data_IF_822108319536
#
_entry.id   IF_822108319536
#
_cell.length_a   1.000
_cell.length_b   1.000
_cell.length_c   1.000
_cell.angle_alpha   90.00
_cell.angle_beta   90.00
_cell.angle_gamma   90.00
#
_symmetry.space_group_name_H-M   'P 1'
#
loop_
_entity.id
_entity.type
_entity.pdbx_description
1 polymer ?
#
# COMPACT_ATOMS: atom_id res chain seq x y z
N UNK A 1 -15.99 -0.88 -26.25
CA UNK A 1 -15.83 -0.18 -27.45
C UNK A 1 -17.84 0.34 -27.74
N UNK A 2 -17.87 1.68 -28.37
CA UNK A 2 -19.15 1.63 -29.16
C UNK A 2 -19.13 1.42 -30.29
N UNK A 3 -19.89 0.22 -30.84
CA UNK A 3 -19.80 -0.18 -32.16
C UNK A 3 -20.52 1.25 -33.25
N UNK A 4 -20.08 1.60 -34.24
CA UNK A 4 -20.64 2.33 -34.79
C UNK A 4 -22.00 1.97 -35.76
N UNK A 5 -22.69 2.15 -36.11
CA UNK A 5 -23.94 2.04 -36.88
C UNK A 5 -23.35 1.92 -38.40
N UNK A 6 -23.79 1.23 -39.35
CA UNK A 6 -23.10 0.53 -40.61
C UNK A 6 -23.58 2.10 -41.41
N UNK A 7 -25.12 2.65 -41.36
CA UNK A 7 -26.00 3.83 -41.86
C UNK A 7 -24.63 5.04 -41.38
N UNK A 8 -24.18 5.10 -40.04
CA UNK A 8 -23.09 6.26 -39.97
C UNK A 8 -21.96 6.10 -41.03
N UNK A 9 -21.29 5.08 -40.74
CA UNK A 9 -20.28 4.68 -41.96
C UNK A 9 -20.77 4.75 -43.28
N UNK A 10 -21.66 4.82 -43.63
CA UNK A 10 -22.17 5.13 -45.00
C UNK A 10 -22.23 6.83 -45.39
N UNK A 11 -22.35 7.11 -44.63
CA UNK A 11 -23.05 9.03 -44.10
C UNK A 11 -21.17 9.64 -44.26
N UNK A 12 -20.46 8.94 -43.06
CA UNK A 12 -19.24 9.08 -42.98
C UNK A 12 -18.26 9.19 -44.42
N UNK A 13 -18.44 8.34 -45.06
CA UNK A 13 -17.66 7.80 -46.20
C UNK A 13 -18.40 8.91 -47.48
N UNK A 14 -19.38 9.33 -47.64
CA UNK A 14 -19.66 10.10 -48.44
C UNK A 14 -19.51 11.44 -48.33
N UNK A 15 -19.30 12.11 -46.84
CA UNK A 15 -18.70 13.01 -46.49
C UNK A 15 -17.18 13.03 -46.74
N UNK A 16 -16.91 12.00 -47.03
CA UNK A 16 -14.86 12.05 -47.08
C UNK A 16 -15.24 12.22 -48.14
N UNK A 17 -16.13 11.34 -49.55
CA UNK A 17 -15.76 12.07 -50.91
C UNK A 17 -16.03 13.34 -51.21
N UNK A 18 -16.95 14.19 -50.43
CA UNK A 18 -17.18 15.56 -50.78
C UNK A 18 -15.58 16.05 -50.24
N UNK A 19 -15.63 16.82 -49.17
CA UNK A 19 -14.20 16.83 -48.18
C UNK A 19 -13.09 16.19 -48.30
N UNK A 20 -12.37 15.28 -48.95
CA UNK A 20 -11.40 14.72 -48.97
C UNK A 20 -11.24 13.77 -47.79
N UNK A 21 -10.13 13.68 -47.92
CA UNK A 21 -9.74 12.80 -46.69
C UNK A 21 -9.22 13.41 -45.59
N UNK A 22 -9.18 14.32 -45.29
CA UNK A 22 -9.05 15.18 -44.44
C UNK A 22 -10.08 15.12 -43.59
N UNK A 23 -10.78 13.79 -43.06
CA UNK A 23 -12.37 14.08 -42.16
C UNK A 23 -11.91 12.86 -40.95
N UNK A 24 -12.38 13.56 -39.58
CA UNK A 24 -12.48 12.63 -38.17
C UNK A 24 -13.65 12.79 -37.83
N UNK A 25 -14.02 11.21 -37.68
CA UNK A 25 -15.54 10.65 -36.46
C UNK A 25 -15.15 10.63 -35.53
N UNK A 26 -15.36 11.17 -34.39
CA UNK A 26 -15.23 11.17 -32.90
C UNK A 26 -16.45 10.95 -32.49
N UNK A 27 -16.53 10.04 -31.39
CA UNK A 27 -17.94 9.54 -30.55
C UNK A 27 -17.87 10.47 -29.11
N UNK A 28 -19.13 11.05 -28.81
CA UNK A 28 -18.73 11.48 -27.57
C UNK A 28 -20.52 11.41 -27.43
N UNK A 29 -20.91 10.75 -26.01
CA UNK A 29 -22.14 10.70 -25.61
C UNK A 29 -22.82 9.69 -26.67
N UNK A 30 -22.29 9.12 -26.99
CA UNK A 30 -23.32 7.79 -28.03
C UNK A 30 -23.62 8.95 -29.45
N UNK A 31 -23.47 9.89 -29.43
CA UNK A 31 -23.25 10.83 -31.02
C UNK A 31 -22.32 10.72 -31.81
N UNK A 32 -22.57 10.79 -32.88
CA UNK A 32 -21.25 11.19 -33.89
C UNK A 32 -20.96 12.63 -34.56
N UNK A 33 -19.99 12.94 -34.33
CA UNK A 33 -19.51 13.89 -34.58
C UNK A 33 -18.17 13.82 -35.91
N UNK A 34 -18.42 15.05 -36.86
CA UNK A 34 -17.38 15.16 -37.93
C UNK A 34 -16.67 16.20 -37.94
N UNK A 35 -15.28 16.16 -37.86
CA UNK A 35 -14.66 17.35 -38.01
C UNK A 35 -13.43 17.45 -39.19
N UNK A 36 -12.87 18.56 -39.60
CA UNK A 36 -12.04 18.74 -40.62
C UNK A 36 -10.97 18.54 -39.99
N UNK A 37 -9.80 17.82 -40.62
CA UNK A 37 -8.06 17.77 -39.65
C UNK A 37 -7.59 18.69 -40.45
N UNK A 38 -6.47 19.66 -40.16
CA UNK A 38 -5.38 20.42 -40.67
C UNK A 38 -4.15 19.53 -40.70
N UNK A 39 -3.75 19.57 -41.31
CA UNK A 39 -2.24 18.49 -41.37
C UNK A 39 -1.26 19.52 -41.17
N UNK A 40 -0.90 20.84 -40.55
CA UNK A 40 0.14 21.25 -39.83
C UNK A 40 0.42 21.28 -38.71
N UNK A 41 1.45 20.53 -38.07
CA UNK A 41 1.80 20.97 -36.33
C UNK A 41 2.01 21.37 -36.22
N UNK A 42 2.27 22.61 -36.12
CA UNK A 42 3.41 24.06 -35.20
C UNK A 42 2.09 25.13 -35.12
N UNK A 43 0.75 24.81 -35.93
CA UNK A 43 -0.20 25.78 -34.77
C UNK A 43 -1.40 25.51 -33.57
N UNK A 44 -1.82 25.71 -32.74
CA UNK A 44 -2.68 25.23 -31.89
C UNK A 44 -4.50 25.83 -31.90
N UNK A 45 -4.07 26.00 -33.64
CA UNK A 45 -5.48 25.84 -34.17
C UNK A 45 -6.30 24.75 -34.10
N UNK A 46 -7.69 24.74 -33.61
CA UNK A 46 -8.81 24.11 -33.34
C UNK A 46 -9.17 22.93 -34.67
N UNK A 47 -9.02 21.81 -34.80
CA UNK A 47 -9.71 21.08 -35.72
C UNK A 47 -11.38 21.65 -36.30
N UNK A 48 -11.43 21.77 -37.57
CA UNK A 48 -12.51 22.65 -37.45
C UNK A 48 -13.98 21.85 -37.67
N UNK A 49 -14.99 22.12 -36.42
CA UNK A 49 -16.05 21.34 -36.63
C UNK A 49 -17.21 21.36 -38.10
N UNK A 50 -17.40 20.01 -38.89
CA UNK A 50 -18.36 20.21 -39.77
C UNK A 50 -19.87 20.24 -39.25
N UNK A 51 -20.18 19.49 -38.37
CA UNK A 51 -21.40 18.83 -38.21
C UNK A 51 -21.33 17.55 -37.43
N UNK A 52 -22.70 16.43 -37.19
CA UNK A 52 -22.71 15.54 -36.75
C UNK A 52 -23.63 15.00 -37.29
N UNK A 53 -23.28 13.33 -37.49
CA UNK A 53 -24.25 12.37 -38.16
C UNK A 53 -24.75 11.68 -37.07
N UNK A 54 -26.16 11.86 -37.79
CA UNK A 54 -27.12 11.03 -36.63
C UNK A 54 -27.17 9.01 -36.77
N UNK A 55 -27.50 8.32 -35.74
CA UNK A 55 -27.35 7.05 -35.21
C UNK A 55 -28.24 6.16 -37.44
N UNK A 56 -29.34 7.09 -37.59
CA UNK A 56 -29.92 6.32 -39.15
C UNK A 56 -29.24 7.36 -40.39
N UNK A 57 -27.56 7.75 -40.17
CA UNK A 57 -27.04 8.20 -41.11
C UNK A 57 -27.15 9.71 -41.35
N UNK A 58 -28.30 10.64 -41.17
CA UNK A 58 -28.36 11.45 -41.10
C UNK A 58 -27.45 12.40 -41.09
N UNK A 59 -26.74 13.14 -42.09
CA UNK A 59 -25.77 14.44 -41.83
C UNK A 59 -26.23 15.51 -41.32
N UNK A 60 -26.18 16.58 -40.20
CA UNK A 60 -26.36 17.49 -39.87
C UNK A 60 -25.03 18.47 -40.08
N UNK A 61 -25.49 19.63 -40.46
CA UNK A 61 -24.06 20.88 -40.74
C UNK A 61 -23.81 21.32 -39.71
N UNK A 62 -23.00 21.96 -38.73
CA UNK A 62 -22.90 23.13 -37.59
C UNK A 62 -23.44 24.61 -38.65
N UNK A 63 -24.00 25.34 -37.39
CA UNK A 63 -24.01 26.55 -37.25
C UNK A 63 -22.99 27.10 -36.64
N UNK A 64 -22.39 28.41 -36.74
CA UNK A 64 -21.50 28.93 -35.82
C UNK A 64 -21.66 28.81 -33.95
N UNK A 65 -23.20 28.88 -34.07
CA UNK A 65 -23.40 28.93 -32.60
C UNK A 65 -23.35 27.38 -32.46
N UNK A 66 -23.82 26.30 -33.08
CA UNK A 66 -23.54 24.96 -32.60
C UNK A 66 -22.21 24.58 -32.46
N UNK A 67 -21.14 25.13 -33.22
CA UNK A 67 -19.60 25.01 -33.01
C UNK A 67 -19.38 25.10 -32.30
N UNK A 68 -19.47 26.59 -31.43
CA UNK A 68 -18.68 26.57 -30.21
C UNK A 68 -19.19 25.89 -29.35
N UNK A 69 -20.40 25.68 -29.01
CA UNK A 69 -20.82 24.43 -28.02
C UNK A 69 -20.33 23.04 -27.91
N UNK A 70 -20.08 22.52 -29.49
CA UNK A 70 -19.44 21.41 -29.26
C UNK A 70 -18.01 21.40 -29.03
N UNK A 71 -16.95 22.57 -29.32
CA UNK A 71 -15.71 22.57 -29.18
C UNK A 71 -15.11 22.97 -27.56
N UNK A 72 -16.93 24.18 -26.71
CA UNK A 72 -16.60 24.00 -25.19
C UNK A 72 -16.92 22.21 -24.11
N UNK A 73 -18.03 21.60 -25.16
CA UNK A 73 -18.18 20.42 -24.32
C UNK A 73 -16.79 19.31 -24.96
N UNK A 74 -16.29 19.72 -26.03
CA UNK A 74 -14.86 18.25 -25.90
C UNK A 74 -13.58 19.15 -25.53
N UNK A 75 -13.43 20.07 -25.06
CA UNK A 75 -12.65 21.07 -24.06
C UNK A 75 -12.66 20.19 -23.10
N UNK A 76 -13.84 20.88 -22.52
CA UNK A 76 -14.33 20.34 -21.51
C UNK A 76 -13.56 18.83 -20.76
N UNK A 77 -13.91 17.93 -21.48
CA UNK A 77 -13.92 16.41 -22.14
C UNK A 77 -12.39 16.11 -21.77
N UNK A 78 -11.72 16.53 -23.19
CA UNK A 78 -10.27 16.92 -22.84
C UNK A 78 -9.45 17.28 -22.06
N UNK A 79 -10.08 17.87 -21.43
CA UNK A 79 -9.07 18.37 -20.12
C UNK A 79 -9.81 17.49 -19.01
N UNK A 80 -10.84 16.67 -19.11
CA UNK A 80 -11.05 16.09 -17.71
C UNK A 80 -9.95 14.58 -17.89
N UNK A 81 -10.02 14.22 -19.14
CA UNK A 81 -9.40 12.83 -19.73
C UNK A 81 -7.50 13.36 -19.57
N UNK A 82 -7.10 14.52 -20.14
CA UNK A 82 -5.59 15.15 -20.13
C UNK A 82 -5.49 15.53 -18.57
N UNK A 83 -6.16 15.86 -17.95
CA UNK A 83 -6.26 15.38 -16.00
C UNK A 83 -6.06 13.87 -15.41
N UNK A 84 -7.04 13.12 -16.42
CA UNK A 84 -6.34 11.67 -15.97
C UNK A 84 -5.28 10.98 -16.46
N UNK A 85 -5.05 11.47 -17.56
CA UNK A 85 -3.32 10.69 -18.27
C UNK A 85 -2.10 11.39 -17.45
N UNK A 86 -2.49 12.87 -17.64
CA UNK A 86 -1.14 13.44 -17.00
C UNK A 86 -0.14 13.43 -15.75
N UNK A 87 -0.84 12.33 -14.83
CA UNK A 87 -0.41 12.39 -13.43
C UNK A 87 0.91 11.32 -13.02
N UNK A 88 1.83 11.91 -14.03
CA UNK A 88 3.25 11.46 -13.75
C UNK A 88 3.68 11.62 -12.40
N UNK A 89 4.27 11.38 -11.69
CA UNK A 89 4.54 11.82 -10.15
C UNK A 89 5.20 12.72 -9.70
N UNK A 90 5.20 13.59 -10.92
CA UNK A 90 5.97 15.18 -10.20
C UNK A 90 4.99 16.15 -9.48
N UNK A 91 3.56 15.90 -9.13
CA UNK A 91 2.47 16.82 -8.58
C UNK A 91 2.03 16.52 -6.73
N UNK A 92 3.45 15.90 -6.28
CA UNK A 92 3.15 15.59 -4.63
C UNK A 92 3.75 17.39 -4.42
N UNK A 93 3.21 17.87 -3.97
CA UNK A 93 4.24 19.25 -2.76
C UNK A 93 4.40 18.93 -1.20
N UNK A 94 5.01 19.89 -0.71
CA UNK A 94 5.70 19.37 0.32
C UNK A 94 4.79 19.36 1.15
N UNK A 95 3.73 20.56 1.29
CA UNK A 95 2.16 20.45 1.80
C UNK A 95 1.52 19.24 1.97
N UNK A 96 1.94 18.14 0.80
CA UNK A 96 1.19 16.82 0.36
C UNK A 96 1.86 15.89 1.43
N UNK A 97 3.45 15.76 1.36
CA UNK A 97 3.81 15.01 2.13
C UNK A 97 3.44 15.58 3.65
N UNK A 98 3.39 16.82 4.00
CA UNK A 98 3.49 16.82 5.24
C UNK A 98 1.95 16.35 6.03
N UNK A 99 0.66 16.38 5.16
CA UNK A 99 0.03 15.81 5.33
C UNK A 99 0.18 14.17 5.41
N UNK A 100 0.56 13.73 4.18
CA UNK A 100 0.62 12.24 4.44
C UNK A 100 1.37 11.82 5.76
N UNK A 101 2.36 12.20 6.13
CA UNK A 101 2.42 12.23 7.38
C UNK A 101 1.93 11.93 8.41
N UNK A 102 1.32 13.24 8.45
CA UNK A 102 0.09 13.62 9.77
C UNK A 102 -0.95 12.46 9.70
N UNK A 103 -1.48 11.80 8.56
CA UNK A 103 -2.24 10.57 8.69
C UNK A 103 -1.79 9.32 8.39
N UNK A 104 -0.08 9.27 8.35
CA UNK A 104 0.65 8.09 8.38
C UNK A 104 0.41 8.09 10.12
N UNK A 105 0.58 8.86 10.85
CA UNK A 105 0.70 9.32 11.94
C UNK A 105 -0.49 8.83 12.91
N UNK A 106 -1.58 9.61 12.75
CA UNK A 106 -2.78 9.23 12.74
C UNK A 106 -4.18 9.58 12.39
N UNK A 107 -4.84 8.55 10.94
CA UNK A 107 -5.34 8.60 9.89
C UNK A 107 -6.70 8.97 10.45
N UNK A 108 -7.01 9.37 11.87
CA UNK A 108 -8.39 9.71 12.32
C UNK A 108 -8.58 11.18 12.77
N UNK A 109 -7.08 11.64 12.04
CA UNK A 109 -6.98 13.23 12.60
C UNK A 109 -8.42 14.03 12.05
N UNK A 110 -9.15 14.64 12.66
CA UNK A 110 -9.88 15.73 12.45
C UNK A 110 -9.22 16.78 11.34
N UNK A 111 -10.17 17.14 9.86
CA UNK A 111 -9.50 18.40 9.64
C UNK A 111 -9.25 19.43 10.59
N UNK A 112 -9.86 20.01 11.20
CA UNK A 112 -9.30 20.89 12.17
C UNK A 112 -7.61 21.14 12.54
N UNK A 113 -7.76 19.80 13.20
CA UNK A 113 -5.98 19.42 13.26
C UNK A 113 -5.05 19.25 12.55
N UNK A 114 -5.43 18.41 11.56
CA UNK A 114 -4.47 18.31 10.16
C UNK A 114 -4.07 20.09 9.62
N UNK A 115 -5.35 20.79 9.69
CA UNK A 115 -4.99 22.15 9.33
C UNK A 115 -3.79 22.77 10.08
N UNK A 116 -4.11 22.57 11.20
CA UNK A 116 -3.46 23.22 12.55
C UNK A 116 -1.62 22.88 12.45
N UNK A 117 -1.58 21.44 11.79
CA UNK A 117 -0.24 20.45 11.64
C UNK A 117 0.41 21.22 9.96
N UNK A 118 -0.91 20.79 9.34
CA UNK A 118 0.19 21.13 7.85
C UNK A 118 0.11 22.94 7.36
N UNK A 119 -0.88 23.52 7.89
CA UNK A 119 -0.83 25.10 8.00
C UNK A 119 -1.92 25.19 6.08
N UNK A 120 -2.45 24.04 5.88
CA UNK A 120 -3.30 23.76 4.89
C UNK A 120 -4.67 24.57 5.37
N UNK A 121 -5.75 24.84 5.13
CA UNK A 121 -7.08 25.97 4.70
C UNK A 121 -7.76 24.14 5.26
N UNK A 122 -8.91 24.33 5.94
CA UNK A 122 -9.91 23.01 6.05
C UNK A 122 -10.57 22.60 4.75
N UNK A 123 -11.11 23.54 3.94
CA UNK A 123 -11.73 23.59 2.79
C UNK A 123 -10.34 23.33 1.83
N UNK A 124 -9.09 23.32 1.70
CA UNK A 124 -8.35 22.63 0.68
C UNK A 124 -8.00 21.48 0.81
N UNK A 125 -8.04 20.91 2.42
CA UNK A 125 -7.73 19.59 2.54
C UNK A 125 -8.55 18.37 2.42
N UNK A 126 -9.71 18.84 2.22
CA UNK A 126 -11.28 17.82 1.94
C UNK A 126 -10.67 17.57 0.49
N UNK A 127 -10.56 18.44 -0.71
CA UNK A 127 -9.93 18.12 -1.96
C UNK A 127 -8.60 17.87 -1.93
N UNK A 128 -7.93 17.78 -1.45
CA UNK A 128 -6.52 17.20 -1.40
C UNK A 128 -6.45 16.05 -0.84
N UNK A 129 -7.09 15.66 0.26
CA UNK A 129 -6.82 14.23 0.45
C UNK A 129 -7.69 13.28 -0.47
N UNK A 130 -8.50 13.88 -0.88
CA UNK A 130 -9.80 12.68 -1.87
C UNK A 130 -8.49 12.64 -3.44
N UNK A 131 -7.56 14.04 -3.78
CA UNK A 131 -6.93 14.14 -4.94
C UNK A 131 -5.75 12.63 -4.78
N UNK A 132 -4.94 12.99 -3.31
CA UNK A 132 -4.35 12.06 -2.66
C UNK A 132 -4.52 10.70 -3.03
N UNK A 133 -5.60 10.41 -2.45
CA UNK A 133 -6.26 8.88 -2.68
C UNK A 133 -6.49 7.90 -3.26
N UNK A 134 -6.97 9.17 -4.56
CA UNK A 134 -7.13 8.55 -5.61
C UNK A 134 -5.97 8.52 -6.56
N UNK A 135 -4.70 9.30 -6.59
CA UNK A 135 -3.44 9.42 -6.87
C UNK A 135 -2.66 8.46 -6.25
N UNK A 136 -2.66 8.33 -5.44
CA UNK A 136 -1.68 7.57 -4.45
C UNK A 136 -2.08 6.03 -4.18
N UNK A 137 -3.47 6.10 -4.30
CA UNK A 137 -4.25 4.52 -3.89
C UNK A 137 -4.35 4.08 -2.60
N UNK A 138 -4.69 5.67 -1.86
CA UNK A 138 -4.31 5.59 0.02
C UNK A 138 -5.52 4.24 0.19
N UNK A 139 -4.86 3.84 1.39
CA UNK A 139 -5.89 2.82 2.08
C UNK A 139 -5.63 2.83 3.62
N UNK A 140 -6.56 3.25 4.32
CA UNK A 140 -6.76 3.39 5.90
C UNK A 140 -6.33 1.90 6.10
N UNK A 141 -6.16 1.77 7.72
CA UNK A 141 -5.80 0.47 8.04
C UNK A 141 -5.60 0.46 9.48
N UNK A 142 -4.70 -0.60 10.16
CA UNK A 142 -4.21 -0.42 11.56
C UNK A 142 -2.85 -0.63 11.75
N UNK A 143 -2.09 -0.15 12.21
CA UNK A 143 -1.13 -0.95 12.61
C UNK A 143 -0.83 -1.70 14.04
N UNK A 144 -0.68 -2.64 14.31
CA UNK A 144 -0.95 -3.74 15.26
C UNK A 144 0.73 -4.42 15.60
N UNK A 145 0.44 -4.39 17.12
CA UNK A 145 1.44 -4.92 18.19
C UNK A 145 0.84 -6.47 18.04
N UNK A 146 1.54 -7.47 17.11
CA UNK A 146 1.37 -8.82 17.13
C UNK A 146 1.70 -9.31 18.67
N UNK A 147 2.93 -9.14 19.28
CA UNK A 147 2.91 -9.92 20.43
C UNK A 147 2.19 -9.72 20.94
N UNK A 148 1.27 -8.48 21.66
CA UNK A 148 0.05 -8.19 22.62
C UNK A 148 -1.51 -8.46 21.93
N UNK A 149 -1.07 -9.22 20.70
CA UNK A 149 -2.47 -9.95 20.48
C UNK A 149 -2.09 -11.48 20.90
N UNK A 150 -1.06 -12.07 21.25
CA UNK A 150 -0.91 -13.47 21.54
C UNK A 150 0.14 -13.75 19.93
N UNK A 151 0.12 -13.41 19.48
CA UNK A 151 0.68 -13.77 17.91
C UNK A 151 2.54 -12.89 17.96
N UNK A 152 3.49 -14.35 17.63
CA UNK A 152 4.83 -14.24 17.03
C UNK A 152 4.72 -13.86 15.23
N UNK A 153 5.94 -13.13 14.83
CA UNK A 153 5.82 -12.81 13.47
C UNK A 153 6.87 -13.93 13.09
N UNK A 154 6.94 -14.73 11.78
CA UNK A 154 7.34 -15.32 11.03
C UNK A 154 8.20 -14.90 9.76
N UNK A 155 9.29 -15.65 9.17
CA UNK A 155 9.52 -15.61 7.76
C UNK A 155 9.47 -16.95 7.43
N UNK A 156 8.94 -17.79 6.60
CA UNK A 156 9.26 -18.74 5.71
C UNK A 156 10.01 -18.24 4.02
N UNK A 157 11.49 -19.11 3.92
CA UNK A 157 11.67 -18.71 3.26
C UNK A 157 12.03 -20.52 2.05
N UNK A 158 11.74 -20.12 0.95
CA UNK A 158 12.27 -21.13 -0.50
C UNK A 158 13.47 -21.06 -0.86
N UNK A 159 14.01 -22.15 -1.52
CA UNK A 159 14.89 -21.79 -2.33
C UNK A 159 14.32 -23.57 -3.17
N UNK A 160 13.56 -23.04 -4.41
CA UNK A 160 13.48 -24.11 -5.65
C UNK A 160 14.65 -25.05 -6.13
N UNK A 161 14.91 -26.03 -6.30
CA UNK A 161 16.29 -26.59 -6.62
C UNK A 161 16.29 -27.42 -7.77
N UNK A 162 15.04 -28.11 -8.32
CA UNK A 162 15.23 -28.28 -9.72
C UNK A 162 13.70 -27.27 -10.37
N UNK A 163 13.04 -27.24 -10.31
CA UNK A 163 11.69 -26.45 -10.82
C UNK A 163 11.22 -25.30 -10.19
N UNK A 164 10.94 -24.17 -11.11
CA UNK A 164 10.14 -23.17 -10.03
C UNK A 164 8.62 -24.03 -10.22
N UNK A 165 7.45 -23.78 -9.26
CA UNK A 165 6.27 -23.88 -9.49
C UNK A 165 5.73 -22.72 -10.19
N UNK A 166 4.56 -23.08 -10.29
CA UNK A 166 3.60 -22.25 -10.83
C UNK A 166 2.98 -21.17 -9.86
N UNK A 167 3.18 -20.23 -9.81
CA UNK A 167 3.52 -19.07 -8.49
C UNK A 167 1.63 -18.67 -8.30
N UNK A 168 1.05 -18.95 -8.98
CA UNK A 168 -0.62 -18.33 -9.56
C UNK A 168 -0.98 -19.54 -8.59
N UNK A 169 -1.13 -20.92 -9.19
CA UNK A 169 -1.16 -22.32 -8.44
C UNK A 169 -1.01 -21.85 -6.71
N UNK A 170 0.10 -21.61 -6.18
CA UNK A 170 0.72 -21.44 -4.91
C UNK A 170 -0.34 -20.59 -4.38
N UNK A 171 -0.18 -19.28 -4.71
CA UNK A 171 -1.33 -18.05 -4.45
C UNK A 171 -2.04 -18.53 -4.18
N UNK A 172 -3.47 -18.98 -4.71
CA UNK A 172 -4.90 -19.94 -4.48
C UNK A 172 -4.82 -20.88 -3.00
N UNK A 173 -3.54 -21.20 -2.87
CA UNK A 173 -3.48 -22.21 -1.13
C UNK A 173 -2.95 -21.41 -0.18
N UNK A 174 -1.69 -20.40 -0.61
CA UNK A 174 -1.65 -19.38 0.28
C UNK A 174 -2.55 -18.53 0.69
N UNK A 175 -3.57 -18.02 0.21
CA UNK A 175 -4.53 -16.85 0.21
C UNK A 175 -5.74 -17.39 0.99
N UNK A 176 -5.88 -18.92 1.27
CA UNK A 176 -6.96 -19.43 2.48
C UNK A 176 -6.26 -19.75 3.59
N UNK A 177 -5.19 -19.31 3.78
CA UNK A 177 -4.27 -19.49 5.06
C UNK A 177 -4.48 -18.09 5.76
N UNK A 178 -5.18 -18.18 6.61
CA UNK A 178 -5.18 -16.58 7.28
C UNK A 178 -4.10 -15.77 8.57
N UNK A 179 -3.20 -17.27 8.23
CA UNK A 179 -1.94 -16.70 9.16
C UNK A 179 -1.00 -16.00 8.12
N UNK A 180 -0.26 -16.58 6.77
CA UNK A 180 -0.11 -16.32 5.79
C UNK A 180 -0.54 -14.55 5.25
N UNK A 181 0.37 -13.47 5.80
CA UNK A 181 0.18 -11.97 5.52
C UNK A 181 0.84 -11.11 4.40
N UNK A 182 1.58 -11.99 4.18
CA UNK A 182 2.09 -11.25 2.37
C UNK A 182 3.24 -12.83 2.09
N UNK A 183 3.15 -13.34 0.96
CA UNK A 183 4.11 -13.82 0.27
C UNK A 183 4.42 -13.14 -1.30
N UNK A 184 5.75 -13.39 -0.84
CA UNK A 184 6.54 -12.52 -2.13
C UNK A 184 7.31 -13.86 -2.91
N UNK A 185 6.88 -14.00 -4.57
CA UNK A 185 8.13 -14.35 -5.45
C UNK A 185 9.23 -13.50 -5.18
N UNK A 186 10.38 -14.25 -5.88
CA UNK A 186 11.61 -13.28 -5.54
C UNK A 186 12.59 -14.28 -6.62
N UNK A 187 13.57 -13.28 -7.33
CA UNK A 187 14.35 -13.91 -7.73
C UNK A 187 16.20 -13.47 -7.21
N UNK A 188 16.78 -14.67 -6.48
CA UNK A 188 18.52 -14.57 -5.90
C UNK A 188 18.07 -15.44 -4.98
N UNK A 189 19.08 -15.67 -3.69
CA UNK A 189 19.21 -16.73 -2.92
C UNK A 189 18.01 -17.51 -2.30
N UNK A 190 16.68 -16.67 -2.81
CA UNK A 190 15.84 -17.12 -2.37
C UNK A 190 14.50 -17.48 -3.39
N UNK A 191 13.27 -17.76 -3.31
CA UNK A 191 12.68 -18.10 -4.55
C UNK A 191 11.20 -17.51 -4.08
N UNK A 192 11.08 -17.92 -3.10
CA UNK A 192 9.77 -17.73 -2.22
C UNK A 192 10.07 -16.78 -0.73
N UNK A 193 9.50 -16.16 -0.46
CA UNK A 193 9.22 -15.21 0.88
C UNK A 193 8.05 -15.53 1.32
N UNK A 194 7.90 -15.88 2.55
CA UNK A 194 6.23 -15.37 3.19
C UNK A 194 6.61 -15.10 4.68
N UNK A 195 5.83 -14.20 4.93
CA UNK A 195 5.67 -13.10 5.98
C UNK A 195 4.48 -14.10 7.00
N UNK A 196 4.03 -14.66 8.05
CA UNK A 196 3.28 -15.04 8.83
C UNK A 196 3.32 -14.56 10.19
N UNK A 197 2.08 -14.62 10.68
CA UNK A 197 1.42 -14.59 12.27
C UNK A 197 1.28 -15.59 12.85
N UNK A 198 1.77 -16.40 13.77
CA UNK A 198 1.39 -17.82 14.56
C UNK A 198 1.45 -17.53 15.91
N UNK A 199 1.23 -17.97 16.82
CA UNK A 199 0.96 -17.69 18.55
C UNK A 199 2.40 -18.58 19.04
N UNK A 200 2.96 -19.32 18.38
CA UNK A 200 4.19 -20.31 18.58
C UNK A 200 4.88 -21.29 17.30
N UNK A 201 5.92 -21.63 17.42
CA UNK A 201 6.89 -22.10 16.34
C UNK A 201 5.94 -23.44 16.12
N UNK A 202 4.99 -24.05 17.00
CA UNK A 202 4.23 -25.56 16.74
C UNK A 202 3.39 -24.97 15.53
N UNK A 203 2.75 -24.05 15.65
CA UNK A 203 1.81 -23.31 14.69
C UNK A 203 2.37 -22.92 13.38
N UNK A 204 3.43 -22.03 13.47
CA UNK A 204 3.84 -22.06 12.16
C UNK A 204 5.09 -23.70 11.31
N UNK A 205 5.08 -24.25 12.05
CA UNK A 205 5.29 -25.35 11.48
C UNK A 205 4.39 -26.33 11.11
N UNK A 206 3.25 -26.22 11.64
CA UNK A 206 1.87 -26.76 10.77
C UNK A 206 1.79 -25.95 9.42
N UNK A 207 2.05 -24.87 9.34
CA UNK A 207 1.34 -24.22 8.73
C UNK A 207 2.72 -24.20 7.11
N UNK A 208 3.54 -24.49 8.05
CA UNK A 208 5.06 -24.68 6.81
C UNK A 208 4.84 -25.99 6.09
N UNK A 209 4.58 -27.12 6.70
CA UNK A 209 3.82 -28.61 6.53
C UNK A 209 2.58 -28.57 5.74
N UNK A 210 1.83 -27.72 5.92
CA UNK A 210 0.79 -27.36 4.96
C UNK A 210 1.03 -27.31 3.42
N UNK A 211 2.01 -25.83 3.67
CA UNK A 211 2.18 -25.16 2.64
C UNK A 211 3.19 -26.62 1.93
N UNK A 212 3.96 -27.16 1.97
CA UNK A 212 4.81 -27.80 2.06
C UNK A 212 4.19 -29.54 1.07
N UNK A 213 3.07 -29.88 1.63
CA UNK A 213 2.00 -30.95 1.45
C UNK A 213 1.21 -30.19 0.21
N UNK A 214 0.83 -29.10 -0.06
CA UNK A 214 0.04 -28.72 -1.02
C UNK A 214 -0.28 -29.40 -2.22
N UNK A 215 -1.14 -29.59 -3.59
CA UNK A 215 -0.77 -30.12 -4.67
C UNK A 215 0.15 -29.24 -5.46
N UNK A 216 0.27 -28.07 -5.09
CA UNK A 216 1.05 -27.11 -5.86
C UNK A 216 2.04 -27.09 -5.36
N UNK A 217 2.51 -27.79 -4.68
CA UNK A 217 4.24 -27.80 -4.08
C UNK A 217 4.26 -29.27 -3.66
N UNK A 218 3.80 -30.38 -3.37
CA UNK A 218 3.99 -31.16 -2.90
C UNK A 218 5.15 -32.26 -3.53
N UNK A 219 5.41 -32.05 -5.18
CA UNK A 219 6.65 -33.06 -5.77
C UNK A 219 7.76 -31.68 -6.54
N UNK A 220 7.61 -30.59 -5.54
CA UNK A 220 8.58 -29.50 -5.95
C UNK A 220 9.79 -29.44 -5.04
N UNK A 221 10.47 -30.45 -5.65
CA UNK A 221 12.37 -30.16 -4.63
C UNK A 221 12.81 -28.97 -3.95
N UNK A 222 12.36 -28.51 -2.58
CA UNK A 222 13.08 -27.10 -2.02
C UNK A 222 13.46 -27.17 -0.80
N UNK A 223 14.85 -26.67 -0.61
CA UNK A 223 15.29 -26.11 0.55
C UNK A 223 14.24 -24.71 1.25
N UNK A 224 13.74 -25.51 2.51
CA UNK A 224 13.08 -24.18 3.06
C UNK A 224 13.83 -24.10 4.70
N UNK A 225 13.34 -22.65 5.20
CA UNK A 225 13.57 -21.94 6.18
C UNK A 225 12.34 -21.54 7.12
N UNK A 226 12.51 -21.51 8.06
CA UNK A 226 11.57 -21.04 9.15
C UNK A 226 12.20 -20.17 10.26
N UNK A 227 12.58 -18.63 10.27
CA UNK A 227 12.66 -18.11 11.24
C UNK A 227 11.71 -17.09 11.62
N UNK A 228 11.78 -17.46 13.02
CA UNK A 228 10.77 -15.74 14.11
C UNK A 228 11.84 -14.42 13.49
N UNK A 229 10.85 -13.92 13.46
CA UNK A 229 11.98 -12.21 13.58
C UNK A 229 11.14 -10.87 14.39
N UNK A 230 11.86 -10.12 14.56
CA UNK A 230 11.21 -8.88 14.77
C UNK A 230 11.29 -8.04 14.40
N UNK A 231 10.03 -7.17 14.34
CA UNK A 231 9.55 -6.07 13.26
C UNK A 231 10.28 -5.06 13.71
N UNK A 232 11.23 -4.31 13.48
CA UNK A 232 12.26 -3.35 14.21
C UNK A 232 11.75 -2.23 13.40
N UNK A 233 11.06 -1.98 12.24
CA UNK A 233 11.01 -0.12 11.40
C UNK A 233 9.88 -0.65 10.45
N UNK A 234 8.61 -0.08 10.22
CA UNK A 234 7.77 0.02 9.24
C UNK A 234 7.07 -1.27 10.25
N UNK A 235 5.63 -1.58 9.15
CA UNK A 235 4.57 -3.01 9.58
C UNK A 235 4.52 -3.58 8.19
N UNK A 236 4.19 -5.19 8.49
CA UNK A 236 3.37 -5.60 7.17
C UNK A 236 1.91 -5.78 7.51
N UNK A 237 1.17 -5.24 6.65
CA UNK A 237 -0.23 -5.27 6.89
C UNK A 237 -0.78 -6.35 6.57
N UNK A 238 -1.86 -6.71 7.63
CA UNK A 238 -2.85 -7.69 7.85
C UNK A 238 -4.02 -7.83 7.24
N UNK A 239 -3.62 -9.08 6.45
CA UNK A 239 -5.25 -9.54 5.61
C UNK A 239 -6.07 -9.45 6.55
N UNK A 240 -7.89 -9.31 5.87
CA UNK A 240 -8.86 -9.40 6.39
C UNK A 240 -8.96 -10.73 6.81
N UNK A 241 -8.73 -11.82 6.31
CA UNK A 241 -8.84 -13.31 6.73
C UNK A 241 -8.47 -13.66 7.79
N UNK A 242 -7.29 -12.77 8.30
CA UNK A 242 -6.69 -13.02 9.76
C UNK A 242 -7.53 -12.51 10.86
N UNK A 243 -8.47 -11.08 10.73
CA UNK A 243 -9.40 -10.89 11.24
C UNK A 243 -10.33 -11.82 11.58
N UNK A 244 -10.92 -12.31 10.15
CA UNK A 244 -11.89 -12.99 10.23
C UNK A 244 -11.88 -14.38 11.05
N UNK A 245 -10.54 -14.76 10.61
CA UNK A 245 -10.29 -16.04 11.99
C UNK A 245 -9.94 -15.86 13.39
N UNK A 246 -9.88 -14.82 14.00
CA UNK A 246 -9.84 -13.91 14.98
C UNK A 246 -10.97 -14.37 15.60
N UNK A 247 -11.86 -14.46 15.22
CA UNK A 247 -13.44 -14.41 15.80
C UNK A 247 -13.90 -15.58 16.57
N UNK A 248 -13.22 -16.88 15.75
CA UNK A 248 -13.14 -18.39 16.63
C UNK A 248 -12.11 -17.69 17.86
N UNK A 249 -11.54 -16.47 18.17
CA UNK A 249 -10.47 -16.97 19.68
C UNK A 249 -11.15 -15.89 20.66
N UNK A 250 -12.70 -15.25 20.46
CA UNK A 250 -13.03 -13.93 21.10
C UNK A 250 -13.48 -14.97 22.61
N UNK A 251 -13.12 -14.24 23.48
CA UNK A 251 -13.05 -15.15 25.11
C UNK A 251 -14.61 -15.43 25.13
N UNK A 252 -14.65 -16.30 25.23
CA UNK A 252 -16.03 -17.01 26.23
C UNK A 252 -16.03 -17.26 27.79
N UNK A 253 -16.42 -16.84 28.51
CA UNK A 253 -16.56 -16.96 29.86
C UNK A 253 -16.96 -18.94 29.87
N UNK A 254 -15.94 -19.82 30.19
CA UNK A 254 -16.49 -20.67 30.02
C UNK A 254 -16.91 -21.23 31.73
N UNK A 255 -16.46 -20.79 32.96
CA UNK A 255 -16.39 -20.93 34.49
C UNK A 255 -16.97 -19.44 35.06
N UNK A 256 -17.09 -19.58 35.87
CA UNK A 256 -17.92 -18.28 36.88
C UNK A 256 -16.33 -18.26 37.55
N UNK A 257 -16.20 -16.76 37.92
CA UNK A 257 -14.86 -16.34 38.30
C UNK A 257 -13.70 -16.49 37.44
N UNK A 258 -14.33 -17.01 35.84
CA UNK A 258 -13.09 -16.99 35.38
C UNK A 258 -12.69 -15.68 34.91
N UNK A 259 -11.47 -15.24 34.29
CA UNK A 259 -11.13 -13.43 33.45
C UNK A 259 -10.43 -13.65 32.52
N UNK A 260 -10.64 -13.02 31.42
CA UNK A 260 -9.68 -12.96 30.11
C UNK A 260 -8.19 -12.70 30.53
N UNK A 261 -7.49 -13.22 29.94
CA UNK A 261 -6.05 -13.23 29.85
C UNK A 261 -5.58 -11.43 29.14
N UNK A 262 -4.82 -10.54 29.29
CA UNK A 262 -4.24 -9.41 28.43
C UNK A 262 -4.27 -9.66 26.63
N UNK A 263 -3.94 -10.89 26.48
CA UNK A 263 -3.92 -11.48 24.81
C UNK A 263 -5.52 -11.54 24.83
N UNK A 264 -6.53 -12.22 25.48
CA UNK A 264 -7.59 -12.55 25.43
C UNK A 264 -8.69 -11.08 24.56
N UNK A 265 -9.13 -11.52 23.05
CA UNK A 265 -9.85 -10.92 22.80
C UNK A 265 -11.37 -10.81 22.89
N UNK A 266 -12.23 -9.61 23.46
CA UNK A 266 -13.16 -9.56 23.78
C UNK A 266 -14.21 -9.20 22.41
N UNK A 267 -15.24 -9.96 22.50
CA UNK A 267 -16.38 -9.85 21.32
C UNK A 267 -16.51 -8.14 20.49
N UNK A 268 -16.29 -6.49 21.42
CA UNK A 268 -16.32 -5.82 21.33
C UNK A 268 -15.13 -4.95 20.55
N UNK A 269 -13.89 -5.82 20.70
CA UNK A 269 -12.79 -5.89 20.24
C UNK A 269 -12.47 -5.96 18.96
N UNK A 270 -13.11 -7.73 19.00
CA UNK A 270 -12.80 -8.20 17.62
C UNK A 270 -13.68 -7.23 16.06
N UNK A 271 -14.58 -6.82 16.83
CA UNK A 271 -15.87 -6.37 16.23
C UNK A 271 -14.98 -4.67 15.15
N UNK A 272 -14.07 -4.20 16.68
CA UNK A 272 -13.55 -2.84 16.64
C UNK A 272 -12.35 -3.33 15.32
N UNK A 273 -11.18 -4.03 15.80
CA UNK A 273 -10.09 -4.66 15.05
C UNK A 273 -10.71 -4.84 13.59
N UNK A 274 -11.82 -6.05 13.52
CA UNK A 274 -11.89 -6.34 12.21
C UNK A 274 -12.74 -5.38 11.26
N UNK A 275 -13.06 -4.07 11.44
CA UNK A 275 -13.51 -3.03 11.11
C UNK A 275 -12.26 -2.12 10.88
N UNK A 276 -11.88 -1.97 11.75
CA UNK A 276 -10.56 -0.53 11.58
C UNK A 276 -9.87 -1.04 10.62
N UNK A 277 -9.22 -2.73 10.43
CA UNK A 277 -8.50 -2.92 9.85
C UNK A 277 -8.78 -2.77 8.18
N UNK A 278 -9.77 -3.22 7.74
CA UNK A 278 -10.33 -2.83 7.06
C UNK A 278 -10.48 -1.40 6.24
N UNK A 279 -10.89 -0.75 7.66
CA UNK A 279 -10.55 0.97 6.76
C UNK A 279 -10.99 1.75 8.29
N UNK A 280 -9.53 1.95 8.66
CA UNK A 280 -9.34 2.69 10.01
C UNK A 280 -10.03 4.09 10.30
N UNK A 281 -10.64 4.75 9.11
CA UNK A 281 -11.93 6.03 9.44
C UNK A 281 -12.91 6.25 9.29
N UNK A 282 -13.51 4.27 9.90
CA UNK A 282 -15.02 4.09 10.01
C UNK A 282 -15.23 4.73 11.06
N UNK A 283 -16.50 5.21 11.67
CA UNK A 283 -17.08 5.38 12.43
C UNK A 283 -17.16 4.63 13.77
N UNK A 284 -17.14 4.70 14.91
CA UNK A 284 -17.20 3.78 16.07
C UNK A 284 -18.56 3.60 16.42
N UNK A 285 -19.83 4.48 16.05
CA UNK A 285 -20.74 4.43 16.18
C UNK A 285 -21.28 3.53 15.34
N UNK A 286 -21.26 3.22 13.90
CA UNK A 286 -21.58 2.99 13.08
C UNK A 286 -20.59 1.08 13.33
N UNK A 287 -19.97 1.33 13.64
CA UNK A 287 -19.35 -0.39 14.15
C UNK A 287 -20.31 -0.66 15.03
N UNK A 288 -20.60 -0.14 16.31
CA UNK A 288 -21.89 -0.61 17.56
C UNK A 288 -23.05 -0.79 16.81
N UNK A 289 -23.34 0.19 16.11
CA UNK A 289 -24.89 -0.68 14.99
C UNK A 289 -24.64 -2.01 14.16
N UNK A 290 -23.38 -2.25 13.49
CA UNK A 290 -23.14 -2.89 12.32
C UNK A 290 -23.46 -4.41 13.52
N UNK A 291 -22.40 -4.41 15.06
CA UNK A 291 -22.52 -5.51 15.52
C UNK A 291 -23.43 -5.49 16.56
N UNK A 292 -24.43 -5.22 16.74
CA UNK A 292 -25.56 -4.88 17.84
C UNK A 292 -24.69 -4.50 19.17
N UNK A 293 -23.73 -4.11 19.11
CA UNK A 293 -23.17 -3.48 20.54
C UNK A 293 -23.88 -2.52 21.24
N UNK A 294 -23.92 -2.53 22.34
CA UNK A 294 -24.23 -0.95 23.28
C UNK A 294 -23.70 0.41 22.73
N UNK A 295 -24.32 1.08 22.91
CA UNK A 295 -23.81 2.73 22.33
C UNK A 295 -22.53 3.18 23.40
N UNK A 296 -21.44 3.13 22.44
CA UNK A 296 -19.85 3.50 23.46
C UNK A 296 -19.17 2.62 23.06
N UNK A 297 -19.51 1.03 22.94
CA UNK A 297 -18.54 0.28 22.98
C UNK A 297 -17.24 -0.01 22.80
N UNK A 298 -17.71 0.48 20.80
CA UNK A 298 -15.91 0.21 20.15
C UNK A 298 -15.77 1.30 20.47
N UNK A 299 -16.18 2.64 20.88
CA UNK A 299 -15.22 4.04 21.89
C UNK A 299 -14.27 3.39 22.53
N UNK A 300 -15.20 3.01 23.52
CA UNK A 300 -14.68 2.08 24.79
C UNK A 300 -13.37 1.16 24.45
N UNK A 301 -13.60 0.42 23.41
CA UNK A 301 -12.89 -0.61 22.81
C UNK A 301 -11.37 -0.01 22.23
N UNK A 302 -11.54 0.87 21.59
CA UNK A 302 -10.55 1.63 20.87
C UNK A 302 -9.45 1.97 21.84
N UNK A 303 -10.28 2.71 23.08
CA UNK A 303 -9.30 3.41 24.01
C UNK A 303 -8.83 2.21 24.95
N UNK A 304 -9.60 1.21 25.25
CA UNK A 304 -9.11 -0.11 25.65
C UNK A 304 -7.87 -0.55 24.93
N UNK A 305 -8.08 -0.71 23.92
CA UNK A 305 -7.11 -1.37 23.22
C UNK A 305 -5.22 -0.79 22.70
N UNK A 306 -5.42 1.07 22.90
CA UNK A 306 -4.69 1.69 22.70
C UNK A 306 -3.95 2.08 24.07
N UNK A 307 -4.72 1.65 25.44
CA UNK A 307 -4.10 2.08 26.59
C UNK A 307 -2.71 1.35 26.63
N UNK A 308 -1.38 2.27 27.09
CA UNK A 308 -0.10 1.89 26.99
C UNK A 308 0.60 0.90 27.98
N UNK A 309 -0.62 1.14 28.99
CA UNK A 309 -0.65 0.52 30.73
C UNK A 309 -1.60 -0.33 30.61
N UNK A 310 -2.62 -0.86 29.52
CA UNK A 310 -3.05 -2.27 29.42
C UNK A 310 -2.98 -2.68 28.03
N UNK A 311 -3.78 -3.51 27.06
CA UNK A 311 -3.46 -4.01 25.83
C UNK A 311 -2.16 -3.76 25.27
N UNK A 312 -2.42 -2.42 24.91
CA UNK A 312 -1.35 -1.71 23.63
C UNK A 312 -1.39 -2.58 22.51
N UNK A 313 -2.69 -2.95 21.69
CA UNK A 313 -2.56 -3.58 20.95
C UNK A 313 -2.82 -2.84 19.64
N UNK A 314 -3.44 -1.91 19.80
CA UNK A 314 -3.18 -0.52 18.45
C UNK A 314 -2.44 0.14 18.71
N UNK A 315 -1.00 -0.09 17.85
CA UNK A 315 0.09 1.00 17.94
C UNK A 315 -0.48 2.02 17.65
N UNK A 316 -1.13 2.29 15.85
CA UNK A 316 -1.77 3.34 15.33
C UNK A 316 -3.08 3.18 14.65
N UNK A 317 -3.90 3.99 14.12
CA UNK A 317 -4.25 4.20 12.99
C UNK A 317 -4.00 4.81 11.95
N UNK A 318 -3.19 4.44 10.92
CA UNK A 318 -2.41 4.65 9.62
C UNK A 318 -3.56 4.71 8.74
N UNK A 319 -2.38 5.37 7.34
CA UNK A 319 -2.45 5.10 5.95
C UNK A 319 -1.47 4.26 4.86
N UNK A 320 -1.96 3.67 3.78
CA UNK A 320 -0.87 2.96 3.05
C UNK A 320 -1.09 3.36 2.12
N UNK A 321 0.01 3.69 1.39
CA UNK A 321 0.20 3.99 -0.36
C UNK A 321 0.26 2.66 -1.22
N UNK A 322 -0.35 2.92 -1.65
CA UNK A 322 -0.49 1.37 -2.63
C UNK A 322 0.42 2.02 -4.27
N UNK A 323 -0.04 2.76 -4.94
CA UNK A 323 0.28 3.18 -6.31
C UNK A 323 1.55 4.17 -5.84
N UNK A 324 3.04 3.65 -6.02
CA UNK A 324 4.12 4.11 -6.45
C UNK A 324 4.48 3.40 -7.35
N UNK A 325 5.05 4.98 -8.69
CA UNK A 325 5.90 4.68 -9.45
C UNK A 325 7.59 3.98 -9.58
N UNK A 326 7.39 2.80 -8.81
CA UNK A 326 8.51 1.90 -9.23
C UNK A 326 8.89 1.18 -10.24
N UNK A 327 9.76 0.78 -9.48
CA UNK A 327 10.53 -0.44 -10.77
C UNK A 327 10.20 -1.79 -10.48
N UNK A 328 10.98 -2.01 -9.16
CA UNK A 328 10.64 -3.13 -8.55
C UNK A 328 10.70 -2.88 -6.81
N UNK A 329 9.86 -4.05 -6.40
CA UNK A 329 10.28 -4.34 -4.63
C UNK A 329 11.42 -5.21 -4.68
N UNK A 330 12.31 -4.85 -3.46
CA UNK A 330 13.83 -5.37 -3.18
C UNK A 330 13.56 -5.87 -1.77
N UNK A 331 14.01 -7.29 -1.41
CA UNK A 331 14.21 -7.73 -0.41
C UNK A 331 15.79 -8.00 -0.24
N UNK A 332 16.54 -7.10 0.78
CA UNK A 332 17.76 -7.20 0.88
C UNK A 332 17.71 -7.85 2.22
N UNK A 333 18.74 -9.12 2.06
CA UNK A 333 18.92 -9.68 3.37
C UNK A 333 20.60 -9.55 3.79
N UNK A 334 20.62 -8.60 5.11
CA UNK A 334 21.89 -8.55 5.77
C UNK A 334 22.45 -9.57 6.91
N UNK A 335 23.25 -10.46 6.67
CA UNK A 335 23.76 -11.88 7.44
C UNK A 335 24.97 -11.47 8.17
N UNK A 336 24.52 -11.66 9.37
CA UNK A 336 25.89 -11.26 10.34
C UNK A 336 26.47 -12.63 10.48
N UNK A 337 27.67 -11.40 9.74
CA UNK A 337 29.17 -12.76 10.02
C UNK A 337 30.15 -12.61 11.12
N UNK A 338 29.68 -10.87 11.53
CA UNK A 338 30.54 -10.56 13.18
C UNK A 338 29.91 -9.58 13.90
N UNK A 339 28.68 -10.28 15.06
CA UNK A 339 27.90 -9.27 15.37
C UNK A 339 28.76 -8.30 16.44
N UNK A 340 29.72 -8.89 17.22
CA UNK A 340 30.42 -7.70 18.08
C UNK A 340 31.13 -6.33 17.27
N UNK A 341 31.34 -6.53 15.58
CA UNK A 341 31.66 -5.87 15.10
C UNK A 341 30.25 -5.02 14.35
N UNK A 342 29.29 -5.56 14.01
CA UNK A 342 28.05 -5.03 13.82
C UNK A 342 27.32 -4.30 14.72
N UNK A 343 27.27 -4.77 16.11
CA UNK A 343 26.91 -3.67 17.14
C UNK A 343 27.71 -2.13 17.65
N UNK A 344 28.79 -2.43 16.96
CA UNK A 344 29.39 -1.03 16.86
C UNK A 344 28.76 -0.16 15.92
N UNK A 345 28.45 -0.45 15.38
CA UNK A 345 28.03 0.26 13.94
C UNK A 345 26.26 0.36 13.73
N UNK A 346 25.74 -0.40 15.03
CA UNK A 346 24.19 -0.48 14.88
C UNK A 346 23.70 0.87 15.26
N UNK A 347 24.12 2.08 15.44
CA UNK A 347 23.87 3.23 15.94
C UNK A 347 24.13 4.52 14.66
N UNK A 348 25.07 3.99 13.90
CA UNK A 348 24.80 4.20 12.30
C UNK A 348 23.82 3.56 11.59
N UNK A 349 23.34 2.39 11.52
CA UNK A 349 22.28 2.07 10.93
C UNK A 349 21.28 2.91 11.67
N UNK A 350 20.90 2.76 12.56
CA UNK A 350 19.73 3.41 13.45
C UNK A 350 19.61 4.97 12.57
N UNK A 351 20.76 6.19 12.55
CA UNK A 351 20.86 6.78 12.11
C UNK A 351 20.69 7.12 10.45
N UNK A 352 20.97 6.12 9.66
CA UNK A 352 20.73 5.93 8.89
C UNK A 352 19.10 5.56 8.02
N UNK A 353 18.30 4.87 8.83
CA UNK A 353 16.59 4.73 8.86
C UNK A 353 16.34 5.99 9.18
N UNK A 354 16.64 6.47 10.42
CA UNK A 354 15.77 7.81 10.61
C UNK A 354 15.85 9.17 9.88
N UNK A 355 17.59 9.10 9.04
CA UNK A 355 17.81 10.36 8.14
C UNK A 355 17.02 9.74 6.76
N UNK A 356 15.60 10.13 6.45
CA UNK A 356 15.00 10.01 5.66
C UNK A 356 15.35 10.86 4.51
N UNK A 357 15.61 10.85 3.17
CA UNK A 357 15.11 12.17 1.97
C UNK A 357 13.69 12.54 1.56
N UNK A 358 13.67 14.07 1.70
CA UNK A 358 12.60 14.48 1.66
C UNK A 358 11.19 13.70 0.08
N UNK A 359 11.05 12.77 0.70
CA UNK A 359 9.98 12.40 -0.36
C UNK A 359 8.25 11.54 0.35
N UNK A 360 7.62 10.90 -0.16
CA UNK A 360 6.43 11.11 0.02
C UNK A 360 6.24 9.74 0.37
N UNK A 361 6.97 8.87 0.52
CA UNK A 361 7.31 7.78 1.46
C UNK A 361 8.67 7.92 1.86
N UNK A 362 8.81 6.69 2.94
CA UNK A 362 10.36 6.36 3.28
C UNK A 362 10.91 5.77 2.78
N UNK A 363 12.06 5.39 2.96
CA UNK A 363 13.21 4.65 1.86
C UNK A 363 12.59 3.29 2.93
N UNK A 364 12.50 2.73 3.82
CA UNK A 364 12.21 1.08 3.91
C UNK A 364 10.81 1.26 4.39
N UNK A 365 10.11 0.11 3.31
CA UNK A 365 8.62 -0.20 3.71
C UNK A 365 8.57 -1.02 4.97
N UNK A 366 9.41 -2.15 4.85
CA UNK A 366 9.66 -2.79 6.42
C UNK A 366 11.45 -3.16 6.56
N UNK A 367 11.89 -3.18 7.78
CA UNK A 367 12.63 -3.70 8.50
C UNK A 367 12.47 -4.46 9.74
N UNK A 368 13.17 -6.20 9.50
CA UNK A 368 13.35 -6.59 11.17
C UNK A 368 14.40 -7.57 10.85
N UNK A 369 14.87 -7.86 12.56
CA UNK A 369 15.67 -8.77 12.61
C UNK A 369 15.12 -10.09 12.91
N UNK A 370 16.41 -10.85 11.86
CA UNK A 370 15.80 -12.63 11.94
C UNK A 370 16.99 -13.18 12.48
N UNK A 371 16.32 -14.57 12.75
CA UNK A 371 17.37 -15.08 14.19
C UNK A 371 18.29 -16.78 13.23
N UNK A 372 17.33 -16.80 12.18
CA UNK A 372 18.10 -18.05 11.09
C UNK A 372 18.07 -17.59 9.81
N UNK A 373 18.83 -17.21 8.92
CA UNK A 373 19.93 -16.88 9.37
C UNK A 373 20.01 -15.65 10.11
N UNK A 374 21.04 -15.55 11.15
CA UNK A 374 20.91 -14.74 12.21
C UNK A 374 21.08 -13.38 10.84
N UNK A 375 20.08 -12.54 11.03
CA UNK A 375 20.41 -11.01 10.46
C UNK A 375 19.57 -10.30 10.48
N UNK A 376 19.23 -9.36 9.35
CA UNK A 376 18.65 -8.20 9.09
C UNK A 376 18.20 -8.60 7.91
N UNK A 377 16.50 -8.18 7.43
CA UNK A 377 15.52 -8.46 6.44
C UNK A 377 15.31 -7.18 6.12
N UNK A 378 15.40 -6.01 5.06
CA UNK A 378 15.07 -4.94 4.53
C UNK A 378 14.07 -5.46 3.04
N UNK A 379 12.72 -4.39 3.92
CA UNK A 379 12.18 -4.42 2.44
C UNK A 379 12.17 -3.01 1.99
N UNK A 380 11.87 -2.80 0.32
CA UNK A 380 11.91 -1.50 0.18
C UNK A 380 11.88 -1.11 -1.41
N UNK A 381 11.30 -0.11 -2.01
CA UNK A 381 11.14 0.33 -3.42
C UNK A 381 12.02 0.91 -4.25
N UNK A 382 12.46 -0.01 -4.90
CA UNK A 382 13.14 0.62 -6.20
C UNK A 382 12.85 1.48 -7.00
N UNK A 383 12.78 2.89 -6.71
CA UNK A 383 12.25 4.11 -7.50
C UNK A 383 12.84 4.19 -9.56
N UNK A 384 14.07 4.28 -9.13
CA UNK A 384 14.82 4.38 -10.23
C UNK A 384 15.78 3.13 -10.52
N UNK A 385 16.21 2.96 -11.02
CA UNK A 385 17.48 2.09 -11.96
C UNK A 385 18.66 2.59 -11.28
N UNK A 386 19.71 1.66 -10.73
CA UNK A 386 20.47 2.34 -9.61
C UNK A 386 20.29 2.12 -8.41
N UNK A 387 19.25 2.12 -7.74
CA UNK A 387 18.64 1.93 -6.43
C UNK A 387 18.90 0.94 -5.18
N UNK A 388 18.97 -0.12 -5.96
CA UNK A 388 19.33 -1.43 -5.29
C UNK A 388 20.95 -1.41 -4.88
N UNK A 389 21.59 -1.28 -6.15
CA UNK A 389 23.41 -1.23 -5.72
C UNK A 389 23.59 0.19 -5.01
N UNK A 390 22.95 1.36 -5.04
CA UNK A 390 23.12 2.32 -4.12
C UNK A 390 23.20 2.50 -2.91
N UNK A 391 21.54 1.52 -2.50
CA UNK A 391 21.33 1.75 -1.35
C UNK A 391 21.87 0.28 -0.58
N UNK A 392 22.80 -0.84 -1.44
CA UNK A 392 23.47 -2.17 -0.55
C UNK A 392 24.84 -1.28 -0.46
N UNK A 393 25.24 -0.54 -1.49
CA UNK A 393 26.78 0.44 -1.32
C UNK A 393 26.71 1.18 0.06
N UNK A 394 25.07 1.89 0.35
CA UNK A 394 25.11 3.26 1.47
C UNK A 394 25.02 2.31 2.53
N UNK A 395 24.64 1.12 2.53
CA UNK A 395 25.08 0.29 3.84
C UNK A 395 26.22 -0.73 4.07
N UNK A 396 26.53 -1.31 3.55
CA UNK A 396 27.67 -1.58 3.51
C UNK A 396 29.06 -0.47 4.02
N UNK A 397 29.01 0.70 3.59
CA UNK A 397 29.39 1.85 4.38
C UNK A 397 29.54 1.98 5.77
N UNK A 398 27.85 1.83 5.78
CA UNK A 398 27.20 2.05 7.71
C UNK A 398 27.46 0.59 8.22
N UNK A 399 27.30 -0.21 7.87
CA UNK A 399 27.14 -1.33 8.90
C UNK A 399 28.35 -2.42 8.53
N UNK A 400 29.11 -2.86 9.74
CA UNK A 400 30.04 -3.96 9.53
C UNK A 400 29.66 -5.38 10.43
N UNK A 401 30.83 -5.90 9.49
CA UNK A 401 30.23 -7.41 10.36
C UNK A 401 28.86 -8.09 9.66
N UNK A 402 28.30 -7.53 8.82
CA UNK A 402 27.26 -8.11 7.58
C UNK A 402 28.17 -8.57 6.14
N UNK A 403 27.56 -9.61 5.57
CA UNK A 403 27.20 -10.16 4.24
C UNK A 403 25.22 -9.82 3.35
N UNK A 404 25.68 -9.02 2.39
CA UNK A 404 24.32 -8.39 2.20
C UNK A 404 23.89 -9.62 0.70
N UNK A 405 22.70 -10.22 0.99
CA UNK A 405 22.12 -10.88 -0.44
C UNK A 405 20.96 -10.32 -0.63
N UNK A 406 20.97 -9.76 -2.22
CA UNK A 406 19.69 -8.92 -2.58
C UNK A 406 18.88 -10.19 -3.10
N UNK A 407 17.43 -9.89 -3.06
CA UNK A 407 16.35 -10.64 -3.53
C UNK A 407 15.39 -9.60 -4.39
N UNK A 408 15.31 -9.58 -5.76
CA UNK A 408 14.36 -8.80 -6.89
C UNK A 408 12.57 -9.45 -6.90
N UNK A 409 11.86 -8.59 -6.26
CA UNK A 409 10.26 -9.26 -5.81
C UNK A 409 9.90 -9.43 -7.23
N UNK A 410 9.59 -10.21 -7.69
CA UNK A 410 9.34 -10.61 -8.88
C UNK A 410 7.49 -10.11 -9.03
N UNK A 411 6.97 -10.61 -8.36
CA UNK A 411 5.52 -10.68 -7.59
C UNK A 411 5.15 -10.50 -6.16
N UNK A 412 4.21 -9.92 -5.78
CA UNK A 412 3.89 -10.45 -4.05
C UNK A 412 2.85 -11.15 -5.02
N UNK A 413 2.42 -12.43 -4.41
CA UNK A 413 1.87 -13.46 -4.38
C UNK A 413 0.60 -13.00 -3.89
N UNK A 414 0.84 -13.11 -2.18
CA UNK A 414 -0.65 -12.62 -1.38
C UNK A 414 -0.24 -11.85 -0.80
N UNK A 415 -1.13 -10.94 -0.15
CA UNK A 415 -1.37 -9.25 0.44
C UNK A 415 -0.50 -8.05 -0.19
N UNK A 416 0.21 -7.60 0.44
CA UNK A 416 0.90 -6.44 -0.06
C UNK A 416 1.65 -5.76 0.86
N UNK A 417 2.73 -4.90 0.49
CA UNK A 417 3.81 -4.35 0.59
C UNK A 417 3.20 -2.58 1.32
N UNK A 418 3.88 -2.46 2.65
CA UNK A 418 3.79 -1.49 2.94
C UNK A 418 4.37 -0.20 2.54
N UNK A 419 3.74 0.88 1.78
CA UNK A 419 4.75 2.60 1.96
C UNK A 419 3.53 3.62 2.68
N UNK A 420 4.44 4.76 2.87
CA UNK A 420 3.92 5.63 3.70
C UNK A 420 5.18 6.63 4.35
N UNK A 421 4.84 7.62 4.38
CA UNK A 421 5.54 9.02 5.07
C UNK A 421 5.36 8.98 6.54
N UNK A 422 5.89 7.82 7.51
CA UNK A 422 6.08 8.16 8.60
C UNK A 422 7.06 9.26 9.43
N UNK A 423 6.57 9.51 10.91
CA UNK A 423 7.54 10.56 11.26
C UNK A 423 8.57 10.05 12.17
N UNK A 424 9.76 9.40 11.35
CA UNK A 424 10.82 9.12 12.34
C UNK A 424 11.27 9.07 13.92
N UNK A 425 10.76 10.85 13.88
CA UNK A 425 11.00 11.17 15.32
C UNK A 425 10.16 9.75 16.90
N UNK A 426 9.02 9.62 15.89
CA UNK A 426 8.38 8.59 16.77
C UNK A 426 8.99 6.91 16.71
N UNK A 427 9.83 6.21 15.44
CA UNK A 427 10.42 5.47 15.32
C UNK A 427 11.36 4.89 16.80
N UNK A 428 11.65 3.62 17.08
CA UNK A 428 12.22 2.91 17.87
C UNK A 428 13.64 3.21 17.52
N UNK A 429 14.09 3.25 16.50
CA UNK A 429 15.34 3.83 16.04
C UNK A 429 15.99 4.94 16.95
N UNK A 430 14.51 6.09 16.53
CA UNK A 430 14.82 7.43 16.93
C UNK A 430 15.22 7.25 18.49
N UNK A 431 13.96 6.75 19.63
CA UNK A 431 13.84 6.73 20.83
C UNK A 431 15.26 5.91 21.34
N UNK A 432 15.96 4.57 20.86
CA UNK A 432 17.02 4.07 20.87
C UNK A 432 18.28 5.29 21.07
N UNK A 433 18.41 6.24 19.97
CA UNK A 433 19.49 6.98 19.78
C UNK A 433 19.46 8.13 20.77
N UNK A 434 18.28 8.51 21.55
CA UNK A 434 18.24 9.48 22.19
C UNK A 434 18.12 9.15 23.08
N UNK A 435 17.76 7.93 23.99
CA UNK A 435 18.34 7.33 25.21
C UNK A 435 19.77 6.97 25.14
N UNK A 436 20.28 6.42 24.31
CA UNK A 436 21.65 6.18 24.11
C UNK A 436 22.69 7.46 24.25
N UNK A 437 22.33 8.66 23.97
CA UNK A 437 22.70 9.75 24.22
C UNK A 437 23.70 9.88 23.24
N UNK A 438 23.74 9.41 21.47
CA UNK A 438 23.94 9.03 20.66
C UNK A 438 23.32 10.48 19.51
N UNK A 439 22.17 10.95 19.83
CA UNK A 439 21.76 12.41 19.11
C UNK A 439 20.87 13.18 20.18
N UNK A 440 20.74 14.38 20.13
CA UNK A 440 20.13 15.13 20.97
C UNK A 440 18.71 15.02 20.35
N UNK A 441 17.30 14.64 21.62
CA UNK A 441 16.40 14.93 21.25
C UNK A 441 15.37 15.90 20.59
N UNK A 442 14.36 16.24 19.67
CA UNK A 442 13.86 17.24 18.72
C UNK A 442 12.24 17.04 18.99
N UNK A 443 11.64 18.29 18.93
CA UNK A 443 10.55 18.90 19.31
C UNK A 443 9.70 17.92 18.33
N UNK A 444 8.98 16.93 19.04
CA UNK A 444 7.62 16.16 17.95
C UNK A 444 6.19 16.95 17.97
N UNK A 445 5.86 16.70 16.80
CA UNK A 445 4.54 17.19 16.38
C UNK A 445 3.65 16.31 17.02
N UNK A 446 2.70 16.38 18.03
CA UNK A 446 1.54 16.08 18.54
C UNK A 446 0.34 15.37 17.21
N UNK A 447 0.28 14.09 17.25
CA UNK A 447 -0.71 13.61 16.59
C UNK A 447 -2.00 12.95 17.06
N UNK A 448 -2.52 13.46 18.07
CA UNK A 448 -3.50 13.12 19.27
C UNK A 448 -4.71 13.70 18.39
#
# INVERSE_FOLDING_TARGET
>A
MVEVPEKVQEAFNELKGIYGQSLELKIIDNEFYVFLTNSNEESSESDSYIGRITSNGIVILADSKQASLVYKKISNKEKKERKSKNITGNNISDEDIKLLKALSMNSRLSLKRLSEITGISIHALEYRIERLERLLGIKYTLELNMNNLGFSEYMILAKFTRSKPNFEKIGDFLEKNPRVQLALATKGIYDLVIFCVAENNNVVAEVLDNIRTSEALNDIEAEWYITPISGDYGFIPLRQEFFDALKEKVWQRKKKGERPSLSSLMYREYALLHELNENSKKSLSAIDKKYNLPAGSAKKAYKDLKNEEGKNVISRPTLRVKKINKKYDIALIAVLINYTEFMKFRDNHHKYIINEPNRFINRFSYICDMETPNGIFYLFPALKEGDIEKTENELSEIIKGVKFDSLIVEKAIVGDIDYRKFDNLYSMQYINLVKRKSIRPQQRIQFN
#
